data_IF_753651021598
#
_entry.id   IF_753651021598
#
_cell.length_a   1.000
_cell.length_b   1.000
_cell.length_c   1.000
_cell.angle_alpha   90.00
_cell.angle_beta   90.00
_cell.angle_gamma   90.00
#
_symmetry.space_group_name_H-M   'P 1'
#
loop_
_entity.id
_entity.type
_entity.pdbx_description
1 polymer ?
#
# COMPACT_ATOMS: atom_id res chain seq x y z
N UNK A 1 -3.90 -5.77 16.73
CA UNK A 1 -3.51 -6.46 15.63
C UNK A 1 -1.64 -6.94 16.51
N UNK A 2 -1.25 -7.02 17.51
CA UNK A 2 -0.13 -7.28 17.99
C UNK A 2 -0.37 -8.66 18.71
N UNK A 3 -1.62 -8.80 19.01
CA UNK A 3 -2.02 -10.28 19.61
C UNK A 3 -2.10 -11.09 18.53
N UNK A 4 -2.25 -11.27 17.00
CA UNK A 4 -2.31 -11.69 15.67
C UNK A 4 -0.98 -11.57 15.24
N UNK A 5 -0.15 -10.66 15.44
CA UNK A 5 1.83 -10.87 15.28
C UNK A 5 2.11 -11.84 16.39
N UNK A 6 1.94 -12.24 17.63
CA UNK A 6 2.47 -13.02 18.47
C UNK A 6 1.99 -13.99 18.03
N UNK A 7 0.95 -14.34 18.02
CA UNK A 7 0.50 -15.90 17.51
C UNK A 7 0.48 -16.19 15.73
N UNK A 8 0.75 -15.51 14.66
CA UNK A 8 1.48 -15.81 13.49
C UNK A 8 3.12 -15.72 14.43
N UNK A 9 3.35 -15.32 14.87
CA UNK A 9 5.04 -15.22 15.08
C UNK A 9 5.13 -16.61 15.76
N UNK A 10 4.66 -16.70 16.82
CA UNK A 10 4.34 -18.36 16.90
C UNK A 10 4.22 -19.56 16.14
N UNK A 11 3.62 -19.57 15.16
CA UNK A 11 3.44 -20.11 13.63
C UNK A 11 4.45 -20.22 13.58
N UNK A 12 5.76 -19.36 13.53
CA UNK A 12 6.89 -19.39 12.44
C UNK A 12 8.08 -19.82 13.66
N UNK A 13 7.85 -19.69 14.73
CA UNK A 13 8.69 -20.18 15.94
C UNK A 13 8.73 -21.60 16.34
N UNK A 14 7.26 -21.94 16.42
CA UNK A 14 7.11 -23.67 17.05
C UNK A 14 6.45 -24.76 15.82
N UNK A 15 6.33 -24.71 14.38
CA UNK A 15 6.17 -25.63 13.93
C UNK A 15 6.92 -26.34 13.42
N UNK A 16 8.25 -26.60 14.15
CA UNK A 16 8.93 -27.87 14.00
C UNK A 16 8.53 -29.45 14.86
N UNK A 17 8.01 -28.59 16.08
CA UNK A 17 7.54 -29.88 17.49
C UNK A 17 5.99 -30.51 16.39
N UNK A 18 5.09 -29.22 15.95
CA UNK A 18 3.90 -29.87 15.30
C UNK A 18 4.27 -30.31 13.94
N UNK A 19 4.50 -30.30 13.28
CA UNK A 19 4.85 -30.31 11.43
C UNK A 19 5.77 -31.66 11.47
N UNK A 20 6.70 -31.58 12.17
CA UNK A 20 7.61 -32.91 12.01
C UNK A 20 6.99 -34.12 13.28
N UNK A 21 5.69 -33.80 13.99
CA UNK A 21 5.30 -34.65 14.93
C UNK A 21 3.89 -35.18 14.17
N UNK A 22 3.06 -34.51 13.33
CA UNK A 22 1.93 -34.91 12.39
C UNK A 22 2.19 -35.36 11.26
N UNK A 23 3.26 -35.83 10.10
CA UNK A 23 3.58 -36.33 9.76
C UNK A 23 4.19 -37.50 9.45
N UNK A 24 4.53 -38.10 11.09
CA UNK A 24 4.99 -39.52 11.09
C UNK A 24 4.20 -40.62 11.79
N UNK A 25 3.13 -39.95 12.02
CA UNK A 25 1.88 -40.33 13.06
C UNK A 25 0.55 -40.31 12.57
N UNK A 26 -0.36 -41.23 12.00
CA UNK A 26 -1.76 -41.44 12.08
C UNK A 26 -2.80 -41.16 13.32
N UNK A 27 -2.17 -41.64 14.56
CA UNK A 27 -2.68 -41.29 15.84
C UNK A 27 -2.65 -40.01 15.87
N UNK A 28 -1.59 -39.01 15.96
CA UNK A 28 -1.51 -37.80 16.11
C UNK A 28 -2.58 -36.89 15.32
N UNK A 29 -2.60 -37.30 13.78
CA UNK A 29 -3.68 -36.46 12.71
C UNK A 29 -5.08 -37.12 13.80
N UNK A 30 -5.38 -38.24 13.86
CA UNK A 30 -6.65 -38.89 14.56
C UNK A 30 -6.99 -37.97 15.80
N UNK A 31 -6.34 -37.56 17.01
CA UNK A 31 -5.63 -37.06 18.26
C UNK A 31 -6.48 -35.38 17.68
N UNK A 32 -5.82 -34.71 16.85
CA UNK A 32 -6.02 -33.15 16.40
C UNK A 32 -7.43 -33.41 15.54
N UNK A 33 -7.98 -34.15 15.06
CA UNK A 33 -9.24 -34.28 14.11
C UNK A 33 -10.43 -34.71 15.78
N UNK A 34 -9.84 -35.10 16.78
CA UNK A 34 -10.85 -35.49 17.61
C UNK A 34 -10.71 -34.28 18.55
N UNK A 35 -9.72 -33.13 18.94
CA UNK A 35 -9.47 -31.96 19.60
C UNK A 35 -10.31 -30.95 18.70
N UNK A 36 -9.92 -31.00 17.52
CA UNK A 36 -10.88 -30.02 16.47
C UNK A 36 -12.49 -30.57 16.50
N UNK A 37 -13.15 -31.82 16.48
CA UNK A 37 -14.49 -32.07 16.71
C UNK A 37 -14.99 -31.95 18.40
N UNK A 38 -14.75 -32.29 19.11
CA UNK A 38 -14.97 -31.90 20.49
C UNK A 38 -14.59 -30.71 21.18
N UNK A 39 -13.65 -30.07 20.68
CA UNK A 39 -13.40 -28.70 21.41
C UNK A 39 -14.02 -27.61 20.38
N UNK A 40 -15.24 -27.70 19.63
CA UNK A 40 -16.08 -26.88 18.62
C UNK A 40 -16.67 -25.93 19.02
N UNK A 41 -16.52 -25.61 20.70
CA UNK A 41 -17.41 -24.58 21.17
C UNK A 41 -16.01 -23.80 21.91
N UNK A 42 -15.43 -24.36 21.90
CA UNK A 42 -14.08 -23.85 23.03
C UNK A 42 -13.14 -23.19 22.06
N UNK A 43 -13.54 -21.59 21.72
CA UNK A 43 -12.27 -20.93 20.18
C UNK A 43 -10.84 -20.64 20.94
N UNK A 44 -10.92 -21.43 22.68
CA UNK A 44 -9.26 -21.60 23.08
C UNK A 44 -8.42 -22.15 22.63
N UNK A 45 -8.88 -23.39 21.93
CA UNK A 45 -8.25 -24.85 21.42
C UNK A 45 -7.47 -23.92 20.48
N UNK A 46 -5.96 -24.53 20.83
CA UNK A 46 -5.01 -24.25 19.15
C UNK A 46 -4.76 -24.69 18.39
N UNK A 47 -5.83 -26.12 17.90
CA UNK A 47 -5.80 -26.49 16.98
C UNK A 47 -7.13 -26.16 15.75
N UNK A 48 -8.14 -25.19 16.80
CA UNK A 48 -9.01 -24.77 16.21
C UNK A 48 -8.75 -23.62 15.63
N UNK A 49 -8.04 -22.74 16.86
CA UNK A 49 -7.67 -21.85 16.35
C UNK A 49 -5.98 -21.54 14.82
N UNK A 50 -5.78 -23.22 14.88
CA UNK A 50 -5.05 -22.45 13.44
C UNK A 50 -5.76 -23.14 12.39
N UNK A 51 -6.55 -24.21 12.54
CA UNK A 51 -7.42 -24.51 11.35
C UNK A 51 -8.12 -23.29 11.14
N UNK A 52 -8.45 -22.08 12.12
CA UNK A 52 -9.27 -20.85 11.50
C UNK A 52 -8.51 -19.95 11.03
N UNK A 53 -6.99 -20.08 11.23
CA UNK A 53 -5.96 -18.99 10.55
C UNK A 53 -5.88 -19.53 8.75
N UNK A 54 -5.77 -20.60 9.06
CA UNK A 54 -5.41 -21.64 7.65
C UNK A 54 -7.04 -20.94 6.81
N UNK A 55 -7.73 -21.35 6.72
CA UNK A 55 -9.44 -20.98 6.56
C UNK A 55 -9.18 -19.44 5.82
N UNK A 56 -8.74 -18.50 7.13
CA UNK A 56 -8.87 -16.71 6.73
C UNK A 56 -7.77 -16.59 5.90
N UNK A 57 -6.46 -17.58 5.44
CA UNK A 57 -5.92 -17.16 5.03
C UNK A 57 -5.67 -18.00 3.10
N UNK A 58 -6.77 -18.77 3.33
CA UNK A 58 -6.63 -19.67 2.34
C UNK A 58 -5.54 -20.66 2.29
N UNK A 59 -4.89 -20.68 3.24
CA UNK A 59 -3.84 -21.41 3.36
C UNK A 59 -3.92 -22.92 3.20
N UNK A 60 -3.52 -24.17 2.82
CA UNK A 60 -3.94 -25.74 2.58
C UNK A 60 -3.85 -26.25 4.24
N UNK A 61 -4.99 -27.04 4.40
CA UNK A 61 -4.99 -27.59 5.26
C UNK A 61 -3.99 -28.34 5.73
N UNK A 62 -3.32 -28.30 6.93
CA UNK A 62 -2.03 -29.29 6.84
C UNK A 62 -3.03 -30.44 7.68
N UNK A 63 -3.84 -30.37 7.98
CA UNK A 63 -4.73 -31.75 8.45
C UNK A 63 -4.79 -32.60 6.92
N UNK A 64 -5.44 -32.28 6.07
CA UNK A 64 -5.57 -33.21 4.90
C UNK A 64 -4.57 -34.12 3.78
N UNK A 65 -5.04 -35.27 4.27
CA UNK A 65 -4.51 -36.01 4.12
C UNK A 65 -3.73 -36.22 2.74
N UNK A 66 -4.31 -35.38 1.36
CA UNK A 66 -3.91 -35.53 0.30
C UNK A 66 -2.66 -34.25 -0.02
N UNK A 67 -2.91 -33.87 0.68
CA UNK A 67 -1.72 -32.79 0.64
C UNK A 67 -0.32 -33.08 0.98
N UNK A 68 0.33 -33.07 0.11
CA UNK A 68 2.04 -33.48 0.06
C UNK A 68 2.91 -32.22 1.54
N UNK A 69 3.22 -32.97 2.19
CA UNK A 69 4.20 -32.11 3.24
C UNK A 69 4.93 -31.35 2.54
N UNK A 70 4.77 -29.77 2.94
CA UNK A 70 6.10 -28.82 2.82
C UNK A 70 6.92 -28.83 3.77
N UNK A 71 8.46 -28.85 2.99
CA UNK A 71 9.21 -28.63 3.71
C UNK A 71 8.58 -27.25 4.83
N UNK A 72 9.69 -27.15 6.24
CA UNK A 72 9.79 -25.52 6.75
C UNK A 72 10.30 -24.68 6.26
N UNK A 73 11.07 -24.42 4.88
CA UNK A 73 11.08 -23.49 4.48
C UNK A 73 10.50 -23.24 3.64
N UNK A 74 9.78 -23.89 2.87
CA UNK A 74 8.46 -23.84 1.81
C UNK A 74 7.29 -23.53 2.59
N UNK A 75 6.98 -24.22 3.85
CA UNK A 75 6.01 -23.87 4.09
C UNK A 75 5.85 -22.59 4.85
N UNK A 76 7.40 -21.92 5.37
CA UNK A 76 7.42 -20.30 5.90
C UNK A 76 6.84 -19.42 4.87
N UNK A 77 7.76 -19.79 3.67
CA UNK A 77 7.69 -18.85 2.53
C UNK A 77 6.21 -18.78 1.96
N UNK A 78 5.48 -19.70 1.72
CA UNK A 78 3.71 -19.88 1.60
C UNK A 78 3.48 -19.25 2.57
N UNK A 79 3.31 -19.35 3.90
CA UNK A 79 2.24 -18.62 5.27
C UNK A 79 2.62 -16.99 4.71
N UNK A 80 3.90 -16.83 4.78
CA UNK A 80 4.24 -15.10 4.14
C UNK A 80 3.61 -14.89 3.01
N UNK A 81 3.92 -15.41 1.98
CA UNK A 81 3.25 -14.85 1.26
C UNK A 81 2.00 -14.77 1.03
N UNK A 82 1.12 -16.03 1.28
CA UNK A 82 -0.62 -16.07 1.86
C UNK A 82 -1.00 -15.21 2.21
N UNK A 83 -0.24 -14.66 3.76
CA UNK A 83 -0.67 -13.66 4.59
C UNK A 83 -0.08 -12.32 3.68
N UNK A 84 0.83 -12.18 3.64
CA UNK A 84 1.05 -10.97 2.81
C UNK A 84 0.14 -9.91 1.95
N UNK A 85 -0.37 -11.89 1.05
CA UNK A 85 -1.08 -10.84 -0.97
C UNK A 85 -2.58 -10.74 0.29
N UNK A 86 -3.03 -11.52 1.02
CA UNK A 86 -4.40 -11.08 1.70
C UNK A 86 -4.51 -9.95 2.05
N UNK A 87 -3.61 -9.80 2.85
CA UNK A 87 -3.40 -7.92 3.59
C UNK A 87 -3.06 -6.55 2.71
N UNK A 88 -2.40 -6.93 1.36
CA UNK A 88 -1.78 -6.30 0.56
C UNK A 88 -2.96 -6.16 -0.74
N UNK A 89 -4.04 -7.19 -0.31
CA UNK A 89 -5.20 -6.91 -1.12
C UNK A 89 -6.13 -6.16 -0.36
N UNK A 90 -6.58 -6.63 0.74
CA UNK A 90 -7.53 -5.75 1.51
C UNK A 90 -7.07 -4.35 1.41
N UNK A 91 -5.86 -4.11 2.00
CA UNK A 91 -6.13 -2.85 2.07
C UNK A 91 -5.78 -1.91 1.01
N UNK A 92 -5.54 -2.64 -0.23
CA UNK A 92 -5.55 -1.70 -1.56
C UNK A 92 -7.12 -1.21 -2.00
N UNK A 93 -8.31 -2.94 -1.35
CA UNK A 93 -9.83 -2.65 -1.42
C UNK A 93 -10.39 -1.85 -0.72
N UNK A 94 -9.37 -1.73 0.52
CA UNK A 94 -10.25 -0.37 1.57
C UNK A 94 -9.64 1.01 1.38
N UNK A 95 -8.26 1.19 0.27
CA UNK A 95 -7.70 2.35 -0.30
C UNK A 95 -8.96 2.71 -0.92
N UNK A 96 -9.25 2.11 -2.30
CA UNK A 96 -9.66 2.36 -3.22
C UNK A 96 -11.33 2.95 -2.99
N UNK A 97 -11.86 2.52 -1.89
CA UNK A 97 -13.45 3.27 -1.12
C UNK A 97 -13.17 4.92 -0.57
N UNK A 98 -11.44 5.26 -0.50
CA UNK A 98 -11.36 6.42 0.16
C UNK A 98 -10.94 7.64 -0.62
N UNK A 99 -12.42 8.24 -0.97
CA UNK A 99 -11.89 9.11 -1.98
C UNK A 99 -10.61 10.20 -2.07
N UNK A 100 -10.00 10.54 -0.23
CA UNK A 100 -9.46 10.99 0.06
C UNK A 100 -7.98 10.65 -0.58
N UNK A 101 -7.90 9.57 -0.54
CA UNK A 101 -6.36 8.91 -1.63
C UNK A 101 -6.25 8.20 -2.83
N UNK A 102 -7.38 9.11 -3.20
CA UNK A 102 -7.32 9.04 -4.74
C UNK A 102 -6.02 9.82 -5.40
N UNK A 103 -5.10 10.17 -4.68
CA UNK A 103 -3.82 10.33 -5.33
C UNK A 103 -2.89 9.14 -5.06
N UNK A 104 -3.40 8.49 -4.24
CA UNK A 104 -2.38 7.40 -3.81
C UNK A 104 -2.30 6.50 -4.82
N UNK A 105 -1.28 6.01 -5.36
CA UNK A 105 -1.41 4.82 -6.69
C UNK A 105 -0.96 3.32 -5.44
N UNK A 106 -2.23 2.90 -5.73
CA UNK A 106 -2.23 1.31 -4.47
C UNK A 106 -1.54 0.44 -5.82
N UNK A 107 -0.98 0.85 -6.62
CA UNK A 107 0.06 -0.10 -7.61
C UNK A 107 1.59 -0.34 -6.55
N UNK A 108 1.92 0.94 -6.24
CA UNK A 108 2.92 0.92 -5.27
C UNK A 108 3.20 0.08 -4.38
N UNK A 109 4.21 -0.87 -3.88
CA UNK A 109 4.43 -1.48 -3.11
C UNK A 109 3.29 -2.88 -2.82
N UNK A 110 4.09 -3.78 -1.63
CA UNK A 110 3.12 -4.45 -0.89
C UNK A 110 3.49 -3.84 0.80
N UNK A 111 2.20 -4.78 1.36
CA UNK A 111 1.79 -3.51 3.13
C UNK A 111 3.17 -4.28 3.37
N UNK A 112 4.51 -4.84 2.68
CA UNK A 112 5.61 -5.02 3.66
C UNK A 112 6.77 -3.89 2.82
N UNK A 113 6.49 -2.79 2.44
CA UNK A 113 7.25 -2.04 1.41
C UNK A 113 6.81 -0.57 1.73
N UNK A 114 7.79 0.09 1.42
CA UNK A 114 7.56 1.89 2.29
C UNK A 114 7.33 2.20 0.52
N UNK A 115 6.47 3.21 0.49
CA UNK A 115 6.01 3.93 -0.57
C UNK A 115 7.16 5.00 -1.27
N UNK A 116 7.20 4.72 -2.51
CA UNK A 116 8.62 5.32 -3.22
C UNK A 116 8.86 6.91 -2.94
N UNK A 117 8.17 7.51 -2.13
CA UNK A 117 8.49 8.80 -1.52
C UNK A 117 9.22 8.89 -0.61
N UNK A 118 9.62 7.61 0.14
CA UNK A 118 10.94 7.38 0.67
C UNK A 118 12.27 6.97 0.73
N UNK A 119 12.10 6.57 -0.89
CA UNK A 119 13.03 5.59 -1.03
C UNK A 119 14.44 6.97 -1.45
N UNK A 120 13.95 8.00 -1.70
CA UNK A 120 15.35 8.91 -2.32
C UNK A 120 15.20 9.64 -1.14
N UNK A 121 15.03 9.74 0.32
CA UNK A 121 14.84 10.70 1.21
C UNK A 121 16.34 10.23 2.30
N UNK A 122 17.21 11.37 2.21
CA UNK A 122 18.41 11.37 2.83
C UNK A 122 18.19 11.83 4.12
N UNK A 123 19.20 11.29 5.28
CA UNK A 123 18.78 11.52 6.00
C UNK A 123 18.90 12.57 6.77
N UNK A 124 18.19 14.08 5.98
CA UNK A 124 18.30 15.04 6.18
C UNK A 124 16.64 15.96 6.84
N UNK A 125 16.45 16.26 7.51
CA UNK A 125 15.32 17.44 7.80
C UNK A 125 14.52 17.82 6.67
N UNK A 126 15.07 18.63 5.87
CA UNK A 126 14.51 19.09 4.51
C UNK A 126 14.40 17.87 4.18
N UNK A 127 14.55 17.04 3.78
CA UNK A 127 14.14 16.24 2.86
C UNK A 127 13.03 15.00 3.43
N UNK A 128 13.28 14.91 4.30
CA UNK A 128 12.19 14.31 5.25
C UNK A 128 11.02 15.24 5.39
N UNK A 129 10.70 16.21 5.35
CA UNK A 129 9.92 17.30 5.39
C UNK A 129 9.24 17.35 4.31
N UNK A 130 9.73 17.20 3.20
CA UNK A 130 9.06 17.69 1.38
C UNK A 130 8.78 16.26 1.22
N UNK A 131 9.45 15.02 1.77
CA UNK A 131 8.51 13.95 2.05
C UNK A 131 7.34 13.89 2.74
N UNK A 132 7.44 13.92 3.72
CA UNK A 132 6.35 14.24 4.97
C UNK A 132 5.14 14.92 4.24
N UNK A 133 5.52 15.94 3.55
CA UNK A 133 4.17 17.19 2.97
C UNK A 133 3.66 16.21 1.60
N UNK A 134 4.66 15.82 0.84
CA UNK A 134 4.15 14.82 -0.17
C UNK A 134 3.26 13.82 0.16
N UNK A 135 3.75 12.86 1.19
CA UNK A 135 2.90 11.99 1.10
C UNK A 135 1.28 12.67 2.50
N UNK A 136 1.37 14.07 3.10
CA UNK A 136 0.23 14.40 3.41
C UNK A 136 -0.96 14.51 2.02
N UNK A 137 0.08 15.21 1.13
CA UNK A 137 -0.88 14.97 -0.22
C UNK A 137 -1.79 14.01 -1.06
N UNK A 138 -0.59 13.03 -0.91
CA UNK A 138 -1.05 11.90 -1.06
C UNK A 138 -1.85 11.38 -0.51
N UNK A 139 -2.10 11.31 0.76
CA UNK A 139 -3.12 11.12 1.47
C UNK A 139 -4.30 11.75 2.10
N UNK A 140 -4.26 13.08 0.99
CA UNK A 140 -5.25 13.59 1.81
C UNK A 140 -5.13 14.49 2.91
N UNK A 141 -4.48 14.42 3.64
CA UNK A 141 -3.87 14.97 4.70
C UNK A 141 -3.19 16.66 4.75
N UNK A 142 -2.91 16.72 3.56
CA UNK A 142 -2.66 18.32 3.92
C UNK A 142 -3.55 19.21 3.31
N UNK A 143 -3.57 19.99 4.62
CA UNK A 143 -5.05 21.13 4.76
C UNK A 143 -4.41 22.10 3.68
N UNK A 144 -5.13 22.18 2.99
CA UNK A 144 -5.10 23.17 1.79
C UNK A 144 -6.09 24.75 2.47
N UNK A 145 -6.33 25.57 1.94
CA UNK A 145 -7.29 26.57 2.16
C UNK A 145 -8.77 26.12 1.72
N UNK A 146 -9.16 25.18 0.92
CA UNK A 146 -10.16 25.09 0.95
C UNK A 146 -10.47 23.87 1.53
N UNK A 147 -9.88 23.49 2.60
CA UNK A 147 -10.10 22.35 3.71
C UNK A 147 -10.27 23.37 4.67
N UNK A 148 -9.61 24.22 4.92
CA UNK A 148 -9.64 25.02 6.39
C UNK A 148 -10.88 25.56 6.18
N UNK A 149 -11.44 26.44 5.47
CA UNK A 149 -12.93 26.96 4.43
C UNK A 149 -14.04 25.87 5.38
N UNK A 150 -13.87 24.44 4.96
CA UNK A 150 -14.83 23.68 5.12
C UNK A 150 -14.96 23.37 6.23
N UNK A 151 -13.85 23.14 7.26
CA UNK A 151 -13.58 22.48 8.29
C UNK A 151 -13.97 23.35 9.66
N UNK A 152 -13.06 24.69 9.18
CA UNK A 152 -13.16 25.80 10.36
C UNK A 152 -14.39 26.15 11.37
N UNK A 153 -14.89 26.28 12.46
CA UNK A 153 -15.78 27.19 12.96
C UNK A 153 -16.21 28.57 12.65
N UNK A 154 -14.84 29.54 11.71
CA UNK A 154 -14.80 30.63 11.48
C UNK A 154 -14.80 31.13 10.39
N UNK A 155 -15.02 32.01 9.52
CA UNK A 155 -15.03 32.38 8.28
C UNK A 155 -13.75 32.62 7.91
N UNK A 156 -13.13 31.40 7.00
CA UNK A 156 -12.06 31.22 6.48
C UNK A 156 -11.85 31.96 4.87
N UNK A 157 -11.33 32.35 3.90
CA UNK A 157 -11.15 32.68 2.68
C UNK A 157 -10.93 31.36 2.13
N UNK A 158 -11.25 30.57 1.35
CA UNK A 158 -10.72 29.49 0.41
C UNK A 158 -10.25 29.93 -1.09
N UNK A 159 -9.86 31.03 -1.06
CA UNK A 159 -8.79 31.67 -2.10
C UNK A 159 -7.26 30.88 -1.99
N UNK A 160 -6.80 30.57 -3.07
CA UNK A 160 -5.18 30.63 -2.72
C UNK A 160 -4.69 31.30 -2.29
N UNK A 161 -4.14 31.71 -1.25
CA UNK A 161 -2.88 32.76 -0.63
C UNK A 161 -1.96 33.39 -1.25
N UNK A 162 -1.55 32.48 -2.25
CA UNK A 162 -0.53 33.03 -3.10
C UNK A 162 -0.90 33.45 -4.67
N UNK A 163 -1.69 32.89 -5.04
CA UNK A 163 -2.65 34.16 -6.15
C UNK A 163 -3.99 34.98 -6.00
N UNK A 164 -4.60 34.28 -5.07
CA UNK A 164 -5.79 35.34 -4.86
C UNK A 164 -6.61 35.03 -5.71
N UNK A 165 -6.86 33.92 -6.56
CA UNK A 165 -7.71 34.26 -7.63
C UNK A 165 -9.00 33.68 -7.95
N UNK A 166 -8.27 31.65 -7.27
CA UNK A 166 -8.72 30.65 -7.56
C UNK A 166 -9.34 29.74 -6.00
N UNK A 167 -10.19 28.80 -5.71
CA UNK A 167 -10.18 28.02 -4.50
C UNK A 167 -8.32 27.49 -4.82
N UNK A 168 -8.24 27.33 -3.29
CA UNK A 168 -6.75 26.50 -2.59
C UNK A 168 -7.43 25.18 -3.21
N UNK A 169 -6.80 24.35 -3.75
CA UNK A 169 -6.67 23.16 -3.82
C UNK A 169 -5.44 22.34 -4.02
N UNK A 170 -5.74 20.93 -3.36
CA UNK A 170 -4.01 19.98 -4.14
C UNK A 170 -3.79 20.23 -5.97
N UNK A 171 -4.98 20.55 -6.57
CA UNK A 171 -4.74 20.81 -8.05
C UNK A 171 -4.56 21.69 -8.26
N UNK A 172 -5.14 22.82 -7.76
CA UNK A 172 -4.42 24.03 -8.03
C UNK A 172 -3.01 24.54 -7.63
N UNK A 173 -2.67 24.53 -6.15
CA UNK A 173 -1.24 24.53 -5.93
C UNK A 173 -0.53 23.69 -6.82
N UNK A 174 -0.65 22.45 -7.51
CA UNK A 174 0.31 21.58 -8.20
C UNK A 174 0.40 22.00 -9.75
N UNK A 175 -1.07 21.93 -9.85
CA UNK A 175 -0.86 22.57 -11.39
C UNK A 175 -1.14 23.53 -12.07
N UNK A 176 -2.38 24.38 -11.76
CA UNK A 176 -2.83 25.72 -12.22
C UNK A 176 -2.24 27.24 -11.37
N UNK A 177 -1.90 27.12 -10.46
CA UNK A 177 -1.51 28.22 -9.75
C UNK A 177 -0.75 29.31 -10.50
N UNK A 178 -0.83 30.72 -10.80
CA UNK A 178 0.35 31.06 -12.07
C UNK A 178 1.22 32.00 -10.96
N UNK A 179 1.34 31.97 -9.76
CA UNK A 179 2.46 32.08 -8.94
C UNK A 179 3.05 31.24 -9.04
N UNK A 180 3.02 30.03 -9.31
CA UNK A 180 4.14 28.64 -9.00
C UNK A 180 4.64 28.16 -10.16
N UNK A 181 4.44 28.80 -11.16
CA UNK A 181 4.27 28.64 -12.70
C UNK A 181 5.99 27.79 -13.36
N UNK A 182 6.74 29.55 -13.14
CA UNK A 182 8.02 29.25 -12.98
C UNK A 182 8.49 27.70 -12.43
N UNK A 183 8.21 27.93 -10.99
CA UNK A 183 9.35 26.72 -10.04
C UNK A 183 8.82 25.14 -10.62
N UNK A 184 6.81 25.29 -11.23
CA UNK A 184 6.77 24.12 -11.72
C UNK A 184 7.68 23.41 -12.92
N UNK A 185 8.17 24.79 -13.89
CA UNK A 185 8.45 24.05 -15.40
C UNK A 185 10.46 22.80 -14.98
N UNK A 186 10.69 23.73 -13.57
CA UNK A 186 11.58 23.05 -12.85
C UNK A 186 11.59 21.47 -13.18
N UNK A 187 10.38 21.20 -12.42
CA UNK A 187 9.95 20.19 -12.10
C UNK A 187 9.36 19.31 -13.19
N UNK A 188 8.75 19.75 -14.47
CA UNK A 188 7.47 19.58 -15.56
C UNK A 188 8.60 18.98 -16.54
N UNK A 189 9.58 19.44 -16.77
CA UNK A 189 10.54 19.48 -18.09
C UNK A 189 11.03 18.21 -18.17
N UNK A 190 11.73 17.59 -16.65
CA UNK A 190 12.10 16.12 -16.46
C UNK A 190 11.13 15.18 -16.57
N UNK A 191 9.94 15.48 -16.31
CA UNK A 191 8.96 14.07 -16.17
C UNK A 191 8.13 14.68 -18.01
N UNK A 192 8.07 15.97 -18.44
CA UNK A 192 7.79 15.76 -19.80
C UNK A 192 8.94 15.08 -21.32
N UNK A 193 10.22 15.16 -20.51
CA UNK A 193 11.49 14.13 -21.26
C UNK A 193 10.54 12.79 -21.24
N UNK A 194 10.76 12.57 -19.79
CA UNK A 194 10.89 11.14 -19.54
C UNK A 194 9.70 10.34 -19.86
N UNK A 195 8.42 10.96 -20.17
CA UNK A 195 7.09 10.57 -20.84
C UNK A 195 7.67 10.07 -22.29
N UNK A 196 7.86 11.77 -23.16
CA UNK A 196 8.23 11.46 -24.17
C UNK A 196 9.44 10.34 -24.89
N UNK A 197 10.30 9.79 -23.88
CA UNK A 197 11.19 9.19 -24.44
C UNK A 197 10.90 7.73 -24.45
N UNK A 198 10.08 7.51 -23.22
CA UNK A 198 8.70 6.12 -22.74
C UNK A 198 7.87 5.78 -23.56
N UNK A 199 6.88 6.63 -24.37
CA UNK A 199 5.14 6.12 -24.17
C UNK A 199 5.48 6.67 -25.84
N UNK A 200 4.37 6.64 -26.59
CA UNK A 200 3.61 7.00 -27.92
C UNK A 200 4.49 8.33 -27.98
N UNK A 201 4.12 8.92 -29.33
CA UNK A 201 4.34 10.27 -29.23
C UNK A 201 2.98 10.88 -28.98
N UNK A 202 2.74 12.40 -28.41
CA UNK A 202 1.92 12.79 -27.95
C UNK A 202 0.85 12.32 -26.65
N UNK A 203 1.57 11.32 -26.32
CA UNK A 203 1.22 10.74 -24.64
C UNK A 203 1.67 11.96 -23.83
N UNK A 204 2.36 12.79 -23.60
CA UNK A 204 2.68 13.88 -22.95
C UNK A 204 1.20 14.76 -22.65
N UNK A 205 0.90 15.27 -24.24
CA UNK A 205 -0.08 16.34 -24.46
C UNK A 205 -1.35 15.94 -23.69
N UNK A 206 -1.56 14.38 -24.31
CA UNK A 206 -2.78 14.50 -23.61
C UNK A 206 -2.71 14.10 -21.79
N UNK A 207 -1.32 13.04 -21.48
CA UNK A 207 -1.53 13.42 -19.76
C UNK A 207 -1.90 15.24 -19.24
N UNK A 208 -1.03 16.22 -20.03
CA UNK A 208 -0.63 17.48 -19.15
C UNK A 208 -2.34 18.27 -19.71
N UNK A 209 -3.23 17.35 -20.44
CA UNK A 209 -4.73 17.83 -20.15
C UNK A 209 -5.48 17.62 -19.10
N UNK A 210 -5.21 16.28 -19.06
CA UNK A 210 -5.53 15.25 -17.18
C UNK A 210 -4.91 16.15 -16.41
N UNK A 211 -5.52 17.41 -15.65
CA UNK A 211 -4.85 17.71 -14.25
C UNK A 211 -4.69 16.88 -13.30
N UNK A 212 -5.66 15.41 -13.25
CA UNK A 212 -5.57 14.70 -12.29
C UNK A 212 -4.24 13.67 -12.30
N UNK A 213 -4.06 13.43 -13.33
CA UNK A 213 -2.88 12.41 -14.12
C UNK A 213 -1.80 13.67 -13.72
N UNK A 214 -1.54 14.64 -14.35
CA UNK A 214 -0.15 15.84 -13.97
C UNK A 214 0.01 15.10 -12.11
N UNK A 215 -0.86 15.67 -11.42
CA UNK A 215 -1.05 16.25 -10.26
C UNK A 215 -0.60 14.37 -9.55
N UNK A 216 -0.95 13.95 -10.09
CA UNK A 216 -0.71 12.45 -9.52
C UNK A 216 0.92 12.01 -9.96
N UNK A 217 1.23 12.58 -11.29
CA UNK A 217 2.60 12.15 -11.47
C UNK A 217 3.54 13.31 -11.04
N UNK A 218 3.20 13.67 -10.47
CA UNK A 218 4.20 14.85 -9.84
C UNK A 218 3.97 14.47 -8.36
N UNK A 219 3.26 13.98 -7.60
CA UNK A 219 2.88 13.11 -6.27
C UNK A 219 3.77 12.08 -6.44
N UNK A 220 3.77 11.47 -7.73
CA UNK A 220 4.43 10.09 -7.69
C UNK A 220 5.92 10.19 -7.90
N UNK A 221 6.53 11.00 -8.68
CA UNK A 221 8.07 11.70 -8.96
C UNK A 221 9.12 12.04 -7.60
N UNK A 222 9.77 10.63 -7.41
CA UNK A 222 10.62 10.77 -6.89
C UNK A 222 12.03 11.88 -7.41
N UNK A 223 13.01 11.90 -6.70
CA UNK A 223 14.36 13.19 -7.29
C UNK A 223 14.82 12.00 -8.24
N UNK A 224 14.90 10.80 -8.41
CA UNK A 224 15.30 9.89 -9.13
C UNK A 224 14.80 8.97 -10.04
N UNK A 225 14.37 10.18 -11.09
CA UNK A 225 13.48 10.04 -12.35
C UNK A 225 13.86 8.47 -12.89
N UNK A 226 14.84 7.79 -12.70
CA UNK A 226 15.50 6.92 -13.64
C UNK A 226 14.54 5.31 -13.67
N UNK A 227 13.39 5.21 -12.90
CA UNK A 227 12.52 4.05 -13.16
C UNK A 227 12.09 4.21 -14.65
N UNK A 228 12.19 4.13 -15.42
CA UNK A 228 11.26 4.08 -16.92
C UNK A 228 10.04 2.95 -16.97
N UNK A 229 10.50 1.42 -15.60
CA UNK A 229 9.40 0.72 -15.61
C UNK A 229 7.84 1.39 -15.22
N UNK A 230 8.21 2.70 -14.54
CA UNK A 230 6.85 3.21 -14.05
C UNK A 230 5.79 4.01 -14.57
N UNK A 231 6.46 4.43 -15.56
CA UNK A 231 5.62 5.47 -16.71
C UNK A 231 4.84 3.98 -17.69
N UNK A 232 5.64 3.10 -18.07
CA UNK A 232 5.00 2.16 -18.61
C UNK A 232 3.48 1.48 -17.96
N UNK A 233 3.97 1.12 -16.90
CA UNK A 233 2.52 0.72 -16.14
C UNK A 233 1.28 1.79 -16.04
N UNK A 234 1.62 2.74 -16.19
CA UNK A 234 0.58 4.20 -15.87
C UNK A 234 0.29 4.74 -17.15
N UNK A 235 0.92 4.40 -18.29
CA UNK A 235 0.50 4.92 -19.73
C UNK A 235 -0.29 3.82 -20.34
N UNK A 236 -0.13 2.61 -19.48
CA UNK A 236 -0.77 1.12 -19.77
C UNK A 236 -2.31 0.64 -19.08
N UNK A 237 -2.89 2.05 -18.02
CA UNK A 237 -3.82 1.15 -17.55
C UNK A 237 -4.26 2.53 -17.08
#
# INVERSE_FOLDING_TARGET
MIQVYDYVYNLQTSPRKILAWTCSNNKIKEIINRQIAVNFDNNNSFFFQTALLLAKYNLPDIFDKNIPIPSKLSWKKLVKTEISSFWTLGLKEEAHQISSLKFLNLNFGNANSTHPVWDSVEQNLIEIRKASTKVRMLTGTYMVQADKHKFSQYTIDPTCLLCHREIEDILHVLTQCPVLCNERKEYFTPIKQLVTENSPPGTWELLFNNKLAVTQLVLDCHDKIYETTWIQRRVNS
#
